data_IF_774736942131
#
_entry.id   IF_774736942131
#
_cell.length_a   1.000
_cell.length_b   1.000
_cell.length_c   1.000
_cell.angle_alpha   90.00
_cell.angle_beta   90.00
_cell.angle_gamma   90.00
#
_symmetry.space_group_name_H-M   'P 1'
#
loop_
_entity.id
_entity.type
_entity.pdbx_description
1 polymer ?
#
# COMPACT_ATOMS: atom_id res chain seq x y z
N UNK A 1 -16.77 -38.00 43.38
CA UNK A 1 -16.87 -37.91 42.17
C UNK A 1 -17.10 -36.38 41.07
N UNK A 2 -15.89 -35.58 41.52
CA UNK A 2 -15.35 -35.04 40.26
C UNK A 2 -15.99 -34.93 39.13
N UNK A 3 -16.37 -33.91 38.83
CA UNK A 3 -16.34 -32.48 37.57
C UNK A 3 -14.71 -32.25 37.62
N UNK A 4 -14.18 -31.94 36.48
CA UNK A 4 -13.25 -30.62 36.38
C UNK A 4 -13.98 -30.14 35.30
N UNK A 5 -14.65 -29.35 35.17
CA UNK A 5 -15.13 -27.94 34.16
C UNK A 5 -14.14 -27.97 32.92
N UNK A 6 -14.44 -28.49 31.77
CA UNK A 6 -14.10 -28.15 30.67
C UNK A 6 -12.76 -27.30 30.29
N UNK A 7 -11.44 -27.33 29.84
CA UNK A 7 -10.58 -26.28 30.07
C UNK A 7 -10.59 -25.30 28.67
N UNK A 8 -11.52 -24.21 29.30
CA UNK A 8 -11.78 -23.07 28.74
C UNK A 8 -10.30 -22.04 28.42
N UNK A 9 -9.24 -22.24 27.58
CA UNK A 9 -8.22 -22.12 27.09
C UNK A 9 -8.28 -20.76 25.86
N UNK A 10 -8.49 -19.94 25.57
CA UNK A 10 -8.45 -18.76 25.95
C UNK A 10 -9.42 -17.98 24.46
N UNK A 11 -10.80 -17.45 24.44
CA UNK A 11 -11.20 -16.74 23.46
C UNK A 11 -10.08 -15.79 22.19
N UNK A 12 -8.86 -15.38 23.04
CA UNK A 12 -8.22 -14.65 22.12
C UNK A 12 -7.66 -14.60 21.22
N UNK A 13 -6.85 -16.02 20.84
CA UNK A 13 -6.31 -16.52 19.34
C UNK A 13 -7.33 -16.50 18.72
N UNK A 14 -9.06 -16.55 18.77
CA UNK A 14 -10.24 -16.45 17.77
C UNK A 14 -10.22 -14.80 17.69
N UNK A 15 -10.11 -14.11 18.54
CA UNK A 15 -10.56 -12.18 18.81
C UNK A 15 -9.51 -12.30 17.58
N UNK A 16 -8.53 -12.39 18.13
CA UNK A 16 -7.31 -11.50 17.14
C UNK A 16 -7.03 -12.47 15.78
N UNK A 17 -7.60 -13.53 15.29
CA UNK A 17 -7.91 -13.98 13.64
C UNK A 17 -8.87 -12.80 13.38
N UNK A 18 -10.36 -12.49 14.14
CA UNK A 18 -11.09 -12.08 13.93
C UNK A 18 -10.65 -10.19 13.63
N UNK A 19 -9.98 -9.39 14.48
CA UNK A 19 -9.36 -8.46 14.21
C UNK A 19 -8.51 -8.45 12.63
N UNK A 20 -7.54 -9.62 12.28
CA UNK A 20 -7.01 -10.06 11.43
C UNK A 20 -8.34 -9.63 9.95
N UNK A 21 -9.28 -10.51 10.28
CA UNK A 21 -10.42 -10.43 8.92
C UNK A 21 -10.61 -9.10 9.11
N UNK A 22 -10.65 -8.61 10.05
CA UNK A 22 -11.60 -6.90 9.76
C UNK A 22 -10.41 -6.11 9.05
N UNK A 23 -9.14 -6.33 9.46
CA UNK A 23 -8.08 -4.83 8.67
C UNK A 23 -8.24 -5.69 7.44
N UNK A 24 -7.87 -6.32 7.24
CA UNK A 24 -7.74 -7.22 5.80
C UNK A 24 -9.37 -6.84 5.12
N UNK A 25 -10.21 -7.36 5.43
CA UNK A 25 -11.57 -6.86 4.55
C UNK A 25 -11.91 -5.80 4.51
N UNK A 26 -11.49 -4.40 5.72
CA UNK A 26 -11.24 -2.99 5.27
C UNK A 26 -10.44 -2.77 4.04
N UNK A 27 -9.48 -3.25 4.29
CA UNK A 27 -8.00 -2.66 3.44
C UNK A 27 -9.02 -2.89 1.61
N UNK A 28 -9.30 -4.11 2.01
CA UNK A 28 -9.14 -5.12 0.07
C UNK A 28 -10.73 -4.46 -0.18
N UNK A 29 -11.82 -3.75 0.80
CA UNK A 29 -12.60 -2.84 0.17
C UNK A 29 -12.32 -1.42 -0.05
N UNK A 30 -11.35 -0.97 0.59
CA UNK A 30 -11.23 0.52 0.72
C UNK A 30 -10.26 0.27 -1.23
N UNK A 31 -9.15 -0.54 -1.54
CA UNK A 31 -8.73 -0.72 -2.49
C UNK A 31 -9.17 -1.20 -4.17
N UNK A 32 -10.61 -1.59 -3.77
CA UNK A 32 -11.26 -1.83 -4.66
C UNK A 32 -12.07 -0.63 -5.06
N UNK A 33 -12.75 0.45 -4.23
CA UNK A 33 -13.47 1.31 -4.33
C UNK A 33 -12.27 2.43 -5.14
N UNK A 34 -11.35 2.39 -4.54
CA UNK A 34 -10.14 3.13 -5.11
C UNK A 34 -10.10 2.83 -6.62
N UNK A 35 -10.28 1.56 -7.08
CA UNK A 35 -9.95 1.25 -8.20
C UNK A 35 -11.19 1.39 -9.23
N UNK A 36 -12.57 1.39 -8.84
CA UNK A 36 -14.00 1.51 -9.29
C UNK A 36 -14.00 3.03 -9.23
N UNK A 37 -13.57 3.98 -8.37
CA UNK A 37 -13.54 5.49 -8.30
C UNK A 37 -12.97 6.23 -9.46
N UNK A 38 -11.24 5.63 -9.65
CA UNK A 38 -10.26 6.12 -10.48
C UNK A 38 -9.97 5.38 -11.48
N UNK A 39 -10.29 4.31 -12.14
CA UNK A 39 -9.96 3.38 -12.89
C UNK A 39 -9.12 3.21 -13.11
N UNK A 40 -8.42 3.28 -11.76
CA UNK A 40 -7.09 2.86 -11.46
C UNK A 40 -6.29 1.52 -10.86
N UNK A 41 -5.91 0.60 -10.67
CA UNK A 41 -5.09 -0.50 -9.94
C UNK A 41 -4.66 0.53 -8.52
N UNK A 42 -4.72 0.83 -7.17
CA UNK A 42 -4.72 1.11 -5.96
C UNK A 42 -2.76 0.98 -6.11
N UNK A 43 -2.04 0.31 -6.65
CA UNK A 43 -0.61 1.00 -6.69
C UNK A 43 -0.61 1.54 -7.85
N UNK A 44 -0.48 1.83 -8.78
CA UNK A 44 -1.10 3.01 -9.67
C UNK A 44 -1.52 4.31 -9.51
N UNK A 45 -2.28 4.33 -8.21
CA UNK A 45 -2.96 5.32 -7.69
C UNK A 45 -2.11 5.55 -7.04
N UNK A 46 -1.26 4.71 -6.34
CA UNK A 46 -0.04 5.57 -5.48
C UNK A 46 0.88 5.86 -5.70
N UNK A 47 1.44 5.17 -7.22
CA UNK A 47 2.51 5.95 -7.53
C UNK A 47 1.96 7.37 -7.95
N UNK A 48 0.92 7.95 -8.79
CA UNK A 48 -0.15 9.42 -9.13
C UNK A 48 0.44 10.05 -7.85
N UNK A 49 -0.18 9.57 -6.73
CA UNK A 49 -0.39 10.39 -5.60
C UNK A 49 1.19 10.60 -5.41
N UNK A 50 2.16 9.82 -5.33
CA UNK A 50 3.83 10.64 -4.79
C UNK A 50 4.04 11.20 -6.04
N UNK A 51 3.71 11.27 -7.45
CA UNK A 51 4.13 12.44 -8.71
C UNK A 51 3.40 13.39 -8.14
N UNK A 52 2.62 13.46 -7.01
CA UNK A 52 1.34 14.55 -7.28
C UNK A 52 1.95 15.44 -5.93
N UNK A 53 2.29 14.60 -5.15
CA UNK A 53 3.26 15.07 -3.58
C UNK A 53 4.82 15.66 -4.33
N UNK A 54 5.41 15.14 -5.11
CA UNK A 54 6.57 15.72 -5.29
C UNK A 54 7.04 15.56 -7.09
N UNK A 55 6.35 16.99 -7.55
CA UNK A 55 6.54 16.87 -9.16
C UNK A 55 8.08 16.68 -9.75
N UNK A 56 7.68 16.01 -10.99
CA UNK A 56 9.65 15.95 -11.20
C UNK A 56 10.54 14.88 -10.59
N UNK A 57 9.78 14.39 -9.88
CA UNK A 57 11.03 13.08 -9.28
C UNK A 57 11.02 12.27 -10.90
N UNK A 58 12.31 11.80 -10.50
CA UNK A 58 12.84 10.46 -11.62
C UNK A 58 12.19 9.27 -10.89
N UNK A 59 12.52 8.51 -12.18
CA UNK A 59 11.80 6.96 -11.56
C UNK A 59 12.74 6.20 -10.17
N UNK A 60 13.70 6.29 -10.16
CA UNK A 60 14.56 5.86 -8.92
C UNK A 60 14.04 6.30 -7.59
N UNK A 61 14.02 7.79 -7.69
CA UNK A 61 13.71 7.85 -6.33
C UNK A 61 11.90 7.62 -6.34
N UNK A 62 11.14 7.41 -7.25
CA UNK A 62 9.84 6.76 -6.99
C UNK A 62 10.02 5.49 -6.75
N UNK A 63 10.63 4.73 -7.16
CA UNK A 63 11.10 3.35 -6.52
C UNK A 63 11.06 3.12 -4.97
N UNK A 64 12.21 3.86 -5.08
CA UNK A 64 12.20 3.98 -3.41
C UNK A 64 11.12 4.39 -2.60
N UNK A 65 10.47 5.68 -3.11
CA UNK A 65 8.91 5.96 -1.93
C UNK A 65 8.07 5.09 -1.88
N UNK A 66 7.81 3.73 -3.00
CA UNK A 66 7.12 2.99 -3.48
C UNK A 66 7.60 2.10 -2.70
N UNK A 67 8.68 1.42 -2.12
CA UNK A 67 9.39 0.32 -1.83
C UNK A 67 9.52 -0.63 -2.90
N UNK A 68 9.27 -0.34 -4.01
CA UNK A 68 9.71 -1.59 -5.29
C UNK A 68 10.45 -1.68 -5.75
N UNK A 69 11.25 -2.52 -6.31
CA UNK A 69 12.36 -2.51 -7.32
C UNK A 69 12.15 -1.83 -8.64
N UNK A 70 13.12 -1.18 -8.92
CA UNK A 70 13.61 -0.19 -9.78
C UNK A 70 12.93 -0.52 -11.51
N UNK A 71 12.95 -1.77 -11.97
CA UNK A 71 12.75 -2.50 -12.88
C UNK A 71 10.77 -2.24 -13.15
N UNK A 72 10.54 -2.74 -12.05
CA UNK A 72 8.84 -3.09 -11.72
C UNK A 72 8.66 -1.78 -12.03
N UNK A 73 9.18 0.16 -11.15
CA UNK A 73 8.55 0.70 -11.17
C UNK A 73 8.55 1.66 -12.67
N UNK A 74 9.76 0.99 -13.36
CA UNK A 74 10.07 1.98 -14.60
C UNK A 74 8.72 1.14 -15.74
N UNK A 75 8.48 0.35 -15.31
CA UNK A 75 7.35 -0.46 -16.42
C UNK A 75 6.07 0.10 -15.76
N UNK A 76 5.77 0.13 -14.72
CA UNK A 76 4.46 0.80 -14.19
C UNK A 76 4.49 2.33 -14.60
N UNK A 77 5.40 3.07 -14.76
CA UNK A 77 5.53 4.34 -15.54
C UNK A 77 5.45 4.26 -16.59
N UNK A 78 5.61 3.70 -17.44
CA UNK A 78 5.49 3.43 -19.05
C UNK A 78 3.97 3.23 -19.09
N UNK A 79 3.30 2.56 -18.62
CA UNK A 79 2.02 1.61 -18.69
C UNK A 79 0.98 3.33 -18.46
N UNK A 80 1.19 4.27 -17.23
CA UNK A 80 0.96 5.23 -17.08
C UNK A 80 1.37 6.51 -17.76
N UNK A 81 2.36 6.49 -18.72
CA UNK A 81 2.70 7.75 -19.52
C UNK A 81 1.62 6.99 -20.95
N UNK A 82 1.67 5.62 -20.95
CA UNK A 82 1.15 5.32 -22.43
C UNK A 82 -0.57 5.36 -22.63
N UNK A 83 -1.15 5.46 -20.95
CA UNK A 83 -2.49 5.83 -20.80
C UNK A 83 -3.15 7.55 -20.02
N UNK A 84 -1.74 7.83 -20.55
CA UNK A 84 -2.02 9.62 -20.40
C UNK A 84 -2.09 10.16 -19.01
N UNK A 85 -1.58 9.21 -17.88
CA UNK A 85 -2.00 9.86 -16.71
C UNK A 85 -0.54 10.24 -15.89
N UNK A 86 0.60 9.82 -16.97
CA UNK A 86 2.04 10.49 -16.51
C UNK A 86 2.53 11.49 -17.71
N UNK A 87 3.46 12.08 -17.67
CA UNK A 87 4.36 12.87 -18.56
C UNK A 87 5.80 12.52 -18.06
N UNK A 88 6.48 12.29 -18.95
CA UNK A 88 8.01 12.82 -18.65
C UNK A 88 8.88 13.74 -19.39
N UNK A 89 8.80 14.85 -18.40
CA UNK A 89 9.97 16.08 -18.96
C UNK A 89 11.00 15.86 -18.38
N UNK A 90 11.89 16.13 -19.56
CA UNK A 90 13.16 16.58 -19.20
C UNK A 90 13.74 17.66 -18.48
N UNK A 91 14.41 17.65 -17.01
CA UNK A 91 14.96 18.37 -16.33
C UNK A 91 15.56 19.54 -17.58
N UNK A 92 15.50 21.01 -16.97
CA UNK A 92 16.78 21.85 -17.69
C UNK A 92 17.70 22.13 -16.97
N UNK A 93 17.93 21.93 -15.89
CA UNK A 93 19.54 21.76 -15.16
C UNK A 93 19.90 20.78 -15.24
N UNK A 94 19.62 19.34 -15.61
CA UNK A 94 20.10 18.51 -15.51
C UNK A 94 19.90 17.47 -16.92
N UNK A 95 19.87 18.14 -18.15
CA UNK A 95 18.89 17.16 -19.54
C UNK A 95 19.08 15.51 -18.96
N UNK A 96 20.47 14.83 -18.30
CA UNK A 96 20.21 13.91 -18.06
C UNK A 96 19.21 13.03 -17.09
N UNK A 97 18.18 13.64 -16.62
CA UNK A 97 17.25 13.51 -15.50
C UNK A 97 15.78 13.44 -16.11
N UNK A 98 15.37 12.69 -16.36
CA UNK A 98 14.15 12.51 -16.57
C UNK A 98 12.69 12.94 -15.23
N UNK A 99 12.32 14.03 -15.33
CA UNK A 99 11.13 13.88 -14.16
C UNK A 99 10.01 13.39 -14.81
N UNK A 100 9.37 13.21 -13.33
CA UNK A 100 7.66 12.60 -13.77
C UNK A 100 6.66 13.68 -13.68
N UNK A 101 6.13 13.81 -14.06
CA UNK A 101 4.63 15.16 -14.03
C UNK A 101 3.31 14.06 -14.44
N UNK A 102 2.29 14.81 -13.40
CA UNK A 102 0.76 14.27 -13.73
C UNK A 102 0.24 14.94 -15.13
N UNK A 103 0.03 14.07 -16.07
CA UNK A 103 -0.65 14.37 -16.88
C UNK A 103 -2.64 14.76 -16.92
N UNK A 104 -2.87 15.19 -17.60
CA UNK A 104 -4.67 15.23 -17.54
C UNK A 104 -5.29 14.43 -16.89
N UNK A 105 -5.37 13.13 -17.37
CA UNK A 105 -6.08 12.37 -16.65
C UNK A 105 -5.97 11.75 -15.86
N UNK A 106 -4.70 12.20 -15.35
CA UNK A 106 -3.93 11.70 -13.99
C UNK A 106 -4.33 12.48 -12.93
N UNK A 107 -4.39 13.94 -12.98
CA UNK A 107 -4.90 15.07 -12.59
C UNK A 107 -6.09 14.34 -12.16
N UNK A 108 -7.02 14.45 -13.66
CA UNK A 108 -8.92 13.14 -12.82
C UNK A 108 -8.77 12.45 -12.30
N UNK A 109 -7.70 11.52 -12.08
CA UNK A 109 -8.09 9.86 -11.55
C UNK A 109 -7.36 10.44 -10.13
N UNK A 110 -6.09 11.19 -9.66
CA UNK A 110 -6.15 11.59 -8.25
C UNK A 110 -7.45 12.54 -7.94
N UNK A 111 -8.15 13.46 -8.36
CA UNK A 111 -9.27 14.25 -7.90
C UNK A 111 -10.45 12.90 -7.62
N UNK A 112 -10.51 11.95 -8.35
CA UNK A 112 -11.96 10.82 -8.21
C UNK A 112 -11.05 10.08 -6.63
N UNK A 113 -10.29 10.19 -5.93
CA UNK A 113 -9.14 9.20 -4.75
C UNK A 113 -10.20 9.51 -3.30
N UNK A 114 -10.73 8.67 -2.86
CA UNK A 114 -11.35 8.75 -2.12
C UNK A 114 -10.61 9.08 -0.42
N UNK A 115 -9.38 8.77 -0.45
CA UNK A 115 -8.45 8.82 0.24
C UNK A 115 -7.00 9.10 0.14
N UNK A 116 -6.37 8.39 0.84
CA UNK A 116 -4.59 8.34 0.23
C UNK A 116 -4.91 6.56 -0.75
N UNK A 117 -3.88 6.85 -1.65
CA UNK A 117 -3.82 5.98 -2.24
C UNK A 117 -3.20 4.43 -1.53
N UNK A 118 -2.65 4.66 -0.84
CA UNK A 118 -1.49 4.08 0.08
C UNK A 118 -2.52 3.35 1.13
N UNK A 119 -3.61 3.23 0.90
CA UNK A 119 -5.14 2.53 1.84
C UNK A 119 -4.95 3.29 2.73
N UNK A 120 -5.86 3.05 3.53
CA UNK A 120 -6.56 3.82 5.21
C UNK A 120 -5.44 3.19 6.62
N UNK A 121 -4.41 2.58 6.15
CA UNK A 121 -3.66 1.83 7.12
C UNK A 121 -2.97 2.61 7.43
N UNK A 122 -1.94 3.97 6.57
CA UNK A 122 -0.88 4.99 7.44
C UNK A 122 -1.55 6.00 7.99
N UNK A 123 -2.78 6.12 7.43
CA UNK A 123 -3.60 7.34 8.50
C UNK A 123 -3.84 6.71 9.67
N UNK A 124 -4.22 5.49 9.69
CA UNK A 124 -4.71 5.13 11.03
C UNK A 124 -3.79 4.40 12.07
N UNK A 125 -2.48 4.14 11.63
CA UNK A 125 -1.47 3.77 12.60
C UNK A 125 -0.76 5.12 12.76
N UNK A 126 -0.68 6.46 12.07
CA UNK A 126 -0.65 7.79 12.32
C UNK A 126 -0.85 8.07 13.43
N UNK A 127 -2.93 7.99 13.66
CA UNK A 127 -3.68 8.41 14.80
C UNK A 127 -3.34 7.42 15.81
N UNK A 128 -2.23 6.34 15.47
CA UNK A 128 -2.30 5.74 17.05
C UNK A 128 -1.51 6.38 18.01
N UNK A 129 -1.71 6.24 19.48
CA UNK A 129 -0.37 6.55 20.65
C UNK A 129 0.86 6.31 20.49
N UNK A 130 1.67 7.05 20.19
CA UNK A 130 2.94 6.27 19.83
C UNK A 130 3.25 4.87 20.54
N UNK A 131 3.31 4.84 21.99
CA UNK A 131 3.42 3.58 22.84
C UNK A 131 2.54 2.38 22.22
N UNK A 132 1.54 2.66 21.99
CA UNK A 132 0.24 1.70 21.38
C UNK A 132 0.92 1.21 19.79
N UNK A 133 1.62 2.06 19.13
CA UNK A 133 2.11 1.92 17.33
C UNK A 133 3.55 0.80 17.83
N UNK A 134 4.42 1.43 18.96
CA UNK A 134 5.29 0.33 19.26
C UNK A 134 5.23 -0.83 19.80
N UNK A 135 4.26 -0.91 20.96
CA UNK A 135 3.48 -2.44 21.14
C UNK A 135 3.06 -3.24 20.31
N UNK A 136 1.85 -2.68 18.79
CA UNK A 136 1.93 -3.10 18.23
C UNK A 136 2.72 -4.08 17.09
N UNK A 137 3.87 -3.13 16.77
CA UNK A 137 4.76 -3.45 15.89
C UNK A 137 5.85 -4.50 16.75
N UNK A 138 6.18 -4.47 18.10
CA UNK A 138 6.41 -5.92 19.15
C UNK A 138 5.62 -7.02 18.55
N UNK A 139 4.47 -7.05 18.75
CA UNK A 139 3.62 -7.72 18.77
C UNK A 139 3.23 -8.51 17.79
N UNK A 140 3.19 -7.93 16.62
CA UNK A 140 3.44 -8.21 15.26
C UNK A 140 4.62 -8.84 14.66
N UNK A 141 5.63 -8.13 15.13
CA UNK A 141 7.41 -8.98 15.03
C UNK A 141 6.80 -10.67 15.54
N UNK A 142 6.58 -10.23 16.78
CA UNK A 142 6.37 -11.67 17.75
C UNK A 142 5.63 -13.03 16.78
N UNK A 143 4.70 -11.99 16.27
CA UNK A 143 3.30 -13.72 15.70
C UNK A 143 4.13 -13.71 14.25
N UNK A 144 4.91 -12.90 13.52
CA UNK A 144 5.65 -13.08 11.91
C UNK A 144 6.54 -14.15 11.91
N UNK A 145 7.62 -14.21 13.32
CA UNK A 145 8.59 -15.95 13.74
C UNK A 145 7.89 -16.43 14.33
N UNK A 146 6.65 -16.81 14.29
CA UNK A 146 5.88 -17.85 14.84
C UNK A 146 5.02 -18.29 13.08
N UNK A 147 5.35 -17.30 12.29
CA UNK A 147 4.18 -17.88 11.74
C UNK A 147 4.95 -19.32 10.38
N UNK A 148 4.36 -19.57 9.79
CA UNK A 148 5.04 -21.29 9.07
C UNK A 148 5.24 -20.71 7.42
N UNK A 149 6.06 -21.00 7.03
CA UNK A 149 6.46 -20.50 5.93
C UNK A 149 6.44 -19.00 5.21
N UNK A 150 7.23 -18.42 6.26
CA UNK A 150 7.49 -16.95 6.33
C UNK A 150 8.32 -16.71 5.18
N UNK A 151 7.64 -15.47 4.63
CA UNK A 151 8.45 -14.98 2.77
C UNK A 151 8.57 -13.27 3.72
N UNK A 152 9.45 -13.01 3.52
CA UNK A 152 9.91 -11.74 3.65
C UNK A 152 10.19 -10.44 2.50
N UNK A 153 9.63 -11.39 1.55
CA UNK A 153 9.64 -10.69 0.47
C UNK A 153 8.65 -9.71 -0.19
N UNK A 154 7.11 -10.15 0.80
CA UNK A 154 5.93 -9.46 0.33
C UNK A 154 6.00 -8.28 1.57
N UNK A 155 7.21 -7.52 2.27
CA UNK A 155 7.49 -6.82 2.61
C UNK A 155 7.90 -5.85 1.84
N UNK A 156 7.99 -5.93 0.83
CA UNK A 156 8.71 -4.99 -0.39
C UNK A 156 7.12 -4.57 -1.46
N UNK A 157 6.29 -5.28 -1.06
CA UNK A 157 4.83 -5.74 -2.36
C UNK A 157 3.94 -4.38 -1.22
N UNK A 158 3.41 -3.61 -2.20
CA UNK A 158 2.47 -2.47 -1.90
C UNK A 158 1.15 -3.55 -1.57
N UNK A 159 0.16 -3.18 -0.22
CA UNK A 159 -0.80 -3.45 0.35
C UNK A 159 -1.79 -3.86 -1.11
N UNK A 160 -1.95 -2.85 -1.65
CA UNK A 160 -2.58 -2.94 -3.06
C UNK A 160 -2.78 -4.05 -3.91
N UNK A 161 -1.58 -4.44 -4.44
CA UNK A 161 -0.93 -5.39 -5.42
C UNK A 161 -1.56 -6.60 -4.81
N UNK A 162 -1.22 -6.46 -3.14
CA UNK A 162 -1.76 -7.85 -2.67
C UNK A 162 -2.91 -8.13 -2.37
N UNK A 163 -3.86 -7.61 -2.07
CA UNK A 163 -5.17 -7.12 -2.07
C UNK A 163 -6.12 -6.98 -3.16
N UNK A 164 -5.36 -6.78 -4.06
CA UNK A 164 -6.37 -6.35 -5.54
C UNK A 164 -6.79 -8.04 -6.04
N UNK A 165 -7.86 -7.88 -6.67
CA UNK A 165 -8.22 -8.84 -7.54
C UNK A 165 -7.64 -9.77 -8.22
N UNK A 166 -7.22 -11.12 -8.15
CA UNK A 166 -6.56 -11.98 -8.71
C UNK A 166 -6.97 -11.25 -10.41
N UNK A 167 -5.94 -11.36 -10.91
CA UNK A 167 -5.94 -11.27 -12.58
C UNK A 167 -6.68 -12.66 -13.54
#
# INVERSE_FOLDING_TARGET
MTLPLTAATPQIPLAVLQQFRVIYGTMRRYFREVEERCGLPGSQMWMLQEVQRCPGLGVTELAARLGVHQSTCSQLVEKLVDRGCLIKTRKQQDQRRVGLHLAPDGVKAIAALPGSAEGASPEALAAMPEVALQTLYLNLFELIRHLPGRDDAFASIPLADMLGSPK
#
